data_IF_925947020765
#
_entry.id   IF_925947020765
#
_cell.length_a   1.000
_cell.length_b   1.000
_cell.length_c   1.000
_cell.angle_alpha   90.00
_cell.angle_beta   90.00
_cell.angle_gamma   90.00
#
_symmetry.space_group_name_H-M   'P 1'
#
loop_
_entity.id
_entity.type
_entity.pdbx_description
1 polymer ?
#
# COMPACT_ATOMS: atom_id res chain seq x y z
N UNK A 1 -53.25 -31.64 38.68
CA UNK A 1 -52.44 -31.60 36.97
C UNK A 1 -51.72 -30.21 36.88
N UNK A 2 -50.37 -29.97 36.88
CA UNK A 2 -50.01 -28.97 36.16
C UNK A 2 -49.14 -29.45 35.09
N UNK A 3 -49.63 -28.81 33.94
CA UNK A 3 -48.96 -28.82 32.73
C UNK A 3 -47.86 -27.55 32.42
N UNK A 4 -46.56 -28.39 32.81
CA UNK A 4 -45.35 -27.29 32.30
C UNK A 4 -45.35 -26.24 31.46
N UNK A 5 -44.80 -25.27 31.70
CA UNK A 5 -44.39 -24.49 30.47
C UNK A 5 -43.02 -24.63 29.86
N UNK A 6 -42.88 -25.49 28.68
CA UNK A 6 -41.79 -25.62 27.78
C UNK A 6 -41.11 -23.84 27.12
N UNK A 7 -40.37 -23.63 27.59
CA UNK A 7 -39.39 -22.01 27.44
C UNK A 7 -38.76 -23.04 26.12
N UNK A 8 -38.97 -23.03 25.05
CA UNK A 8 -37.62 -23.20 24.13
C UNK A 8 -37.28 -22.13 23.50
N UNK A 9 -35.99 -22.14 24.05
CA UNK A 9 -35.01 -20.87 24.38
C UNK A 9 -34.42 -21.84 22.92
N UNK A 10 -34.35 -21.07 21.53
CA UNK A 10 -33.92 -21.44 20.28
C UNK A 10 -32.51 -21.05 20.03
N UNK A 11 -31.52 -21.80 20.58
CA UNK A 11 -29.73 -21.28 20.63
C UNK A 11 -29.85 -20.62 19.33
N UNK A 12 -28.91 -19.49 18.77
CA UNK A 12 -28.66 -19.17 17.62
C UNK A 12 -27.72 -19.73 17.02
N UNK A 13 -27.39 -20.09 16.14
CA UNK A 13 -26.37 -20.81 15.39
C UNK A 13 -25.43 -20.15 15.55
N UNK A 14 -24.18 -20.78 16.19
CA UNK A 14 -22.91 -20.75 16.12
C UNK A 14 -22.21 -20.74 14.71
N UNK A 15 -21.91 -19.33 14.40
CA UNK A 15 -21.38 -19.02 13.09
C UNK A 15 -20.13 -19.95 13.04
N UNK A 16 -19.97 -21.19 12.52
CA UNK A 16 -18.50 -21.47 12.33
C UNK A 16 -17.62 -20.88 12.50
N UNK A 17 -16.37 -20.72 13.28
CA UNK A 17 -15.00 -19.65 12.84
C UNK A 17 -14.69 -20.47 11.61
N UNK A 18 -14.25 -19.72 10.79
CA UNK A 18 -12.88 -20.11 10.00
C UNK A 18 -11.91 -20.63 10.15
N UNK A 19 -11.30 -21.64 9.77
CA UNK A 19 -9.69 -21.93 9.71
C UNK A 19 -8.83 -21.18 9.55
N UNK A 20 -7.62 -21.43 10.02
CA UNK A 20 -6.86 -19.93 9.25
C UNK A 20 -6.20 -20.96 7.75
N UNK A 21 -6.54 -21.88 7.40
CA UNK A 21 -5.98 -22.37 6.39
C UNK A 21 -7.71 -21.98 5.32
N UNK A 22 -8.56 -21.92 5.51
CA UNK A 22 -9.83 -21.43 4.61
C UNK A 22 -9.38 -19.85 5.06
N UNK A 23 -9.50 -19.14 5.42
CA UNK A 23 -9.14 -17.59 6.04
C UNK A 23 -8.43 -17.09 4.89
N UNK A 24 -7.10 -18.03 4.87
CA UNK A 24 -5.89 -17.64 4.08
C UNK A 24 -6.64 -17.78 2.25
N UNK A 25 -7.11 -19.26 2.41
CA UNK A 25 -7.89 -19.55 0.73
C UNK A 25 -8.79 -18.78 0.26
N UNK A 26 -9.56 -18.09 1.40
CA UNK A 26 -10.15 -17.15 0.93
C UNK A 26 -9.88 -15.79 0.77
N UNK A 27 -8.77 -15.56 0.95
CA UNK A 27 -8.13 -14.61 0.91
C UNK A 27 -7.48 -14.56 -0.17
N UNK A 28 -6.84 -15.07 -0.91
CA UNK A 28 -6.41 -15.48 -2.38
C UNK A 28 -7.62 -15.63 -3.10
N UNK A 29 -8.77 -16.33 -2.86
CA UNK A 29 -9.66 -16.36 -3.95
C UNK A 29 -10.16 -14.72 -4.29
N UNK A 30 -10.45 -14.11 -3.23
CA UNK A 30 -10.78 -12.93 -3.34
C UNK A 30 -9.40 -11.60 -3.97
N UNK A 31 -8.48 -12.23 -3.25
CA UNK A 31 -7.32 -11.41 -4.09
C UNK A 31 -7.42 -11.59 -5.85
N UNK A 32 -7.85 -12.97 -6.32
CA UNK A 32 -8.15 -13.16 -7.90
C UNK A 32 -9.47 -12.60 -8.37
N UNK A 33 -10.54 -12.40 -7.96
CA UNK A 33 -11.47 -11.71 -8.15
C UNK A 33 -11.44 -10.37 -8.20
N UNK A 34 -10.27 -9.66 -7.54
CA UNK A 34 -10.61 -8.57 -7.35
C UNK A 34 -9.15 -8.04 -8.70
N UNK A 35 -8.54 -8.97 -9.07
CA UNK A 35 -7.64 -8.88 -10.31
C UNK A 35 -8.92 -9.19 -11.53
N UNK A 36 -9.94 -9.81 -11.36
CA UNK A 36 -10.67 -9.93 -12.52
C UNK A 36 -11.00 -8.47 -12.85
N UNK A 37 -11.92 -7.65 -11.86
CA UNK A 37 -12.64 -6.56 -11.71
C UNK A 37 -11.67 -5.48 -12.28
N UNK A 38 -10.70 -5.28 -11.36
CA UNK A 38 -9.14 -4.67 -12.15
C UNK A 38 -9.20 -4.56 -14.03
N UNK A 39 -9.16 -5.79 -14.18
CA UNK A 39 -8.64 -6.08 -15.50
C UNK A 39 -9.86 -5.75 -16.28
N UNK A 40 -11.09 -5.46 -15.83
CA UNK A 40 -12.75 -5.28 -16.58
C UNK A 40 -12.61 -3.86 -16.34
N UNK A 41 -11.73 -3.39 -15.92
CA UNK A 41 -11.72 -1.74 -15.94
C UNK A 41 -12.58 -0.84 -14.59
N UNK A 42 -13.68 -2.50 -13.74
CA UNK A 42 -13.87 -2.09 -12.08
C UNK A 42 -13.41 -1.66 -10.84
N UNK A 43 -12.66 -0.50 -11.17
CA UNK A 43 -11.68 -0.47 -10.09
C UNK A 43 -12.22 -0.29 -8.53
N UNK A 44 -13.75 0.06 -8.57
CA UNK A 44 -14.59 -0.05 -6.98
C UNK A 44 -15.04 -1.31 -6.96
N UNK A 45 -15.21 -2.28 -7.60
CA UNK A 45 -15.45 -3.57 -6.89
C UNK A 45 -14.09 -4.39 -6.69
N UNK A 46 -13.05 -3.99 -7.51
CA UNK A 46 -11.10 -4.75 -7.09
C UNK A 46 -10.96 -3.91 -5.69
N UNK A 47 -11.37 -2.79 -5.66
CA UNK A 47 -10.90 -2.06 -4.15
C UNK A 47 -11.74 -2.79 -3.18
N UNK A 48 -13.35 -3.32 -3.42
CA UNK A 48 -13.84 -4.37 -2.22
C UNK A 48 -13.20 -5.29 -2.16
N UNK A 49 -12.76 -6.18 -3.20
CA UNK A 49 -12.71 -7.36 -3.23
C UNK A 49 -11.35 -7.43 -2.26
N UNK A 50 -10.65 -6.74 -2.72
CA UNK A 50 -8.75 -6.64 -2.33
C UNK A 50 -8.88 -6.26 -0.70
N UNK A 51 -10.05 -5.39 -0.14
CA UNK A 51 -10.06 -4.86 0.69
C UNK A 51 -10.86 -6.05 1.88
N UNK A 52 -11.87 -6.68 1.23
CA UNK A 52 -12.16 -8.09 1.84
C UNK A 52 -10.83 -9.25 2.03
N UNK A 53 -10.22 -9.44 1.18
CA UNK A 53 -8.78 -9.81 1.34
C UNK A 53 -8.42 -9.60 2.09
N UNK A 54 -7.85 -8.78 2.59
CA UNK A 54 -6.82 -8.16 3.36
C UNK A 54 -7.25 -8.55 4.91
N UNK A 55 -9.02 -7.93 5.09
CA UNK A 55 -9.76 -8.83 6.48
C UNK A 55 -9.62 -9.99 6.84
N UNK A 56 -9.77 -10.74 5.85
CA UNK A 56 -9.01 -11.98 6.08
C UNK A 56 -7.77 -12.56 6.21
N UNK A 57 -6.91 -11.57 5.97
CA UNK A 57 -5.53 -11.93 6.41
C UNK A 57 -5.32 -11.01 7.71
N UNK A 58 -5.83 -10.00 7.67
CA UNK A 58 -5.23 -8.92 9.02
C UNK A 58 -5.30 -10.27 10.42
N UNK A 59 -4.05 -9.76 11.25
CA UNK A 59 -4.07 -10.40 12.55
C UNK A 59 -4.09 -12.02 12.65
N UNK A 60 -3.75 -12.38 11.61
CA UNK A 60 -3.59 -13.77 11.11
C UNK A 60 -1.91 -14.08 11.58
N UNK A 61 -1.58 -14.52 12.66
CA UNK A 61 -0.08 -14.62 13.24
C UNK A 61 0.66 -13.48 13.32
N UNK A 62 -0.13 -12.30 13.84
CA UNK A 62 0.62 -11.03 14.35
C UNK A 62 0.25 -11.15 16.09
N UNK A 63 0.44 -12.13 16.55
CA UNK A 63 0.15 -12.13 18.32
C UNK A 63 1.55 -11.98 18.70
N UNK A 64 1.85 -10.68 19.17
CA UNK A 64 3.53 -10.30 19.64
C UNK A 64 2.83 -10.88 21.46
N UNK A 65 2.01 -10.95 22.20
CA UNK A 65 1.60 -11.64 23.14
C UNK A 65 1.57 -13.22 23.00
N UNK A 66 2.09 -14.00 22.53
CA UNK A 66 1.81 -15.30 22.34
C UNK A 66 3.29 -16.12 22.39
N UNK A 67 4.39 -14.92 22.66
CA UNK A 67 5.40 -15.27 22.99
C UNK A 67 5.72 -14.92 24.50
N UNK A 68 4.71 -14.08 24.89
CA UNK A 68 5.64 -13.47 25.90
C UNK A 68 4.07 -14.29 27.46
N UNK A 69 3.23 -14.86 27.09
CA UNK A 69 2.12 -15.38 27.79
C UNK A 69 1.95 -17.26 27.69
N UNK A 70 2.84 -17.50 28.77
CA UNK A 70 2.27 -19.08 28.78
C UNK A 70 1.38 -19.15 28.78
N UNK A 71 0.90 -20.61 27.95
CA UNK A 71 -0.53 -21.07 28.10
C UNK A 71 -1.76 -20.22 26.42
N UNK A 72 -1.17 -19.10 25.86
CA UNK A 72 -2.28 -18.53 24.91
C UNK A 72 -1.75 -19.36 23.35
N UNK A 73 -2.45 -20.33 23.27
CA UNK A 73 -2.19 -21.13 21.76
C UNK A 73 -2.43 -20.05 21.14
N UNK A 74 -0.81 -19.42 20.72
CA UNK A 74 -0.59 -18.54 19.21
C UNK A 74 -1.19 -19.95 18.29
N UNK A 75 -2.18 -19.27 17.44
CA UNK A 75 -2.25 -19.68 16.15
C UNK A 75 -0.83 -19.11 15.23
N UNK A 76 -0.51 -20.21 15.68
CA UNK A 76 0.94 -20.60 14.95
C UNK A 76 0.66 -20.68 13.65
N UNK A 77 0.73 -20.33 12.27
CA UNK A 77 1.03 -20.04 11.06
C UNK A 77 2.22 -21.08 10.57
N UNK A 78 2.04 -22.14 10.06
CA UNK A 78 3.13 -22.84 9.40
C UNK A 78 3.57 -21.99 8.53
N UNK A 79 5.24 -21.93 7.97
CA UNK A 79 5.95 -21.27 6.71
C UNK A 79 5.10 -21.18 5.86
N UNK A 80 4.60 -22.32 5.19
CA UNK A 80 4.11 -22.13 4.13
C UNK A 80 2.80 -21.45 4.02
N UNK A 81 2.27 -21.42 5.56
CA UNK A 81 1.24 -20.26 5.39
C UNK A 81 1.41 -19.18 5.70
N UNK A 82 2.60 -18.77 6.39
CA UNK A 82 2.71 -17.35 6.52
C UNK A 82 3.53 -16.81 5.01
N UNK A 83 3.99 -17.47 4.49
CA UNK A 83 4.36 -17.10 2.80
C UNK A 83 3.41 -16.92 2.15
N UNK A 84 2.45 -18.16 1.77
CA UNK A 84 1.32 -17.21 0.88
C UNK A 84 0.30 -16.60 1.77
N UNK A 85 0.45 -16.14 3.25
CA UNK A 85 -0.36 -15.10 3.72
C UNK A 85 0.13 -13.51 2.96
N UNK A 86 1.89 -13.72 3.56
CA UNK A 86 2.70 -12.76 3.07
C UNK A 86 3.17 -11.87 2.01
N UNK A 87 2.63 -12.96 0.75
CA UNK A 87 2.43 -12.42 -0.65
C UNK A 87 0.88 -12.28 -0.92
N UNK A 88 0.04 -13.10 -0.69
CA UNK A 88 -1.38 -12.07 -1.24
C UNK A 88 -1.75 -10.78 0.06
N UNK A 89 -0.97 -10.38 0.86
CA UNK A 89 -1.11 -9.03 1.46
C UNK A 89 -0.37 -8.63 0.42
N UNK A 90 0.79 -8.45 0.12
CA UNK A 90 1.74 -8.14 -0.59
C UNK A 90 0.85 -7.78 -2.19
N UNK A 91 0.55 -8.52 -2.87
CA UNK A 91 -0.28 -8.31 -3.63
C UNK A 91 -1.71 -7.39 -3.92
N UNK A 92 -2.75 -7.67 -2.64
CA UNK A 92 -3.54 -6.96 -2.38
C UNK A 92 -2.98 -5.46 -2.27
N UNK A 93 -2.16 -4.83 -1.38
CA UNK A 93 -1.65 -3.69 -1.80
C UNK A 93 -1.01 -3.13 -2.66
N UNK A 94 -0.36 -4.49 -3.15
CA UNK A 94 0.24 -3.57 -4.33
C UNK A 94 -0.86 -3.21 -5.50
N UNK A 95 -2.16 -3.91 -5.35
CA UNK A 95 -3.08 -3.94 -6.70
C UNK A 95 -3.97 -2.49 -6.51
N UNK A 96 -4.10 -2.50 -4.61
CA UNK A 96 -5.03 -1.32 -4.35
C UNK A 96 -4.68 0.17 -4.48
N UNK A 97 -2.84 -0.21 -4.63
CA UNK A 97 -1.87 1.13 -4.82
C UNK A 97 -2.44 1.42 -6.26
N UNK A 98 -2.40 0.19 -7.41
CA UNK A 98 -2.65 0.44 -8.78
C UNK A 98 -3.97 1.05 -8.87
N UNK A 99 -5.48 0.38 -8.21
CA UNK A 99 -6.96 1.42 -8.55
C UNK A 99 -6.49 2.75 -7.89
N UNK A 100 -6.08 2.97 -6.81
CA UNK A 100 -5.96 4.11 -6.25
C UNK A 100 -5.09 5.08 -7.20
N UNK A 101 -3.97 4.91 -8.13
CA UNK A 101 -3.34 5.38 -9.25
C UNK A 101 -4.41 5.47 -9.98
N UNK A 102 -5.20 5.03 -10.60
CA UNK A 102 -5.95 5.42 -11.90
C UNK A 102 -6.66 6.18 -11.67
N UNK A 103 -7.53 6.77 -10.08
CA UNK A 103 -8.10 7.98 -9.26
C UNK A 103 -7.40 9.17 -9.32
N UNK A 104 -6.04 9.05 -9.28
CA UNK A 104 -5.25 10.16 -9.01
C UNK A 104 -5.18 10.55 -7.47
N UNK A 105 -5.40 8.84 -6.69
CA UNK A 105 -5.06 9.21 -5.39
C UNK A 105 -4.32 9.10 -4.28
N UNK A 106 -3.56 10.18 -5.01
CA UNK A 106 -1.83 9.86 -4.57
C UNK A 106 -1.58 9.67 -2.82
N UNK A 107 -2.02 9.94 -1.95
CA UNK A 107 -2.00 10.17 -0.57
C UNK A 107 -2.25 8.49 -0.21
N UNK A 108 -3.13 7.75 -1.11
CA UNK A 108 -3.60 6.63 -0.93
C UNK A 108 -2.77 5.56 -1.76
N UNK A 109 -2.13 5.69 -2.93
CA UNK A 109 -1.07 4.86 -3.36
C UNK A 109 0.52 5.13 -2.67
N UNK A 110 0.57 5.97 -2.00
CA UNK A 110 1.60 6.19 -1.50
C UNK A 110 1.57 4.90 0.12
N UNK A 111 0.80 5.33 1.03
CA UNK A 111 0.46 4.51 1.89
C UNK A 111 0.56 3.02 1.13
N UNK A 112 -0.52 2.56 0.51
CA UNK A 112 -0.93 1.26 0.38
C UNK A 112 0.77 0.53 -0.56
N UNK A 113 1.47 1.12 -1.67
CA UNK A 113 2.46 0.70 -2.47
C UNK A 113 3.74 0.81 -0.87
N UNK A 114 3.55 1.59 -0.01
CA UNK A 114 4.35 1.29 1.32
C UNK A 114 4.25 0.76 1.95
N UNK A 115 2.89 0.02 2.61
CA UNK A 115 2.66 -1.30 3.23
C UNK A 115 3.44 -2.45 2.33
N UNK A 116 2.56 -2.42 1.02
CA UNK A 116 4.08 -3.65 0.13
C UNK A 116 4.84 -3.89 -0.17
N UNK A 117 5.78 -2.36 0.07
CA UNK A 117 7.07 -2.66 0.66
C UNK A 117 7.71 -2.93 1.82
N UNK A 118 6.64 -2.64 2.81
CA UNK A 118 7.06 -3.35 4.23
C UNK A 118 6.99 -4.54 3.95
N UNK A 119 6.11 -5.11 3.34
CA UNK A 119 5.79 -6.98 3.35
C UNK A 119 6.66 -7.37 2.64
N UNK A 120 7.27 -6.96 1.54
CA UNK A 120 8.76 -7.45 0.52
C UNK A 120 9.41 -6.06 0.22
N UNK A 121 10.32 -5.78 0.65
CA UNK A 121 11.35 -4.40 0.86
C UNK A 121 12.22 -4.74 -1.04
N UNK A 122 12.12 -5.93 -1.49
CA UNK A 122 12.81 -5.80 -3.10
C UNK A 122 11.95 -5.63 -3.92
N UNK A 123 10.70 -5.64 -3.49
CA UNK A 123 9.40 -5.16 -4.08
C UNK A 123 9.51 -5.72 -5.47
N UNK A 124 8.49 -5.16 -6.54
CA UNK A 124 8.56 -5.37 -7.78
C UNK A 124 8.77 -3.75 -8.73
N UNK A 125 8.86 -3.71 -9.94
CA UNK A 125 9.29 -2.53 -10.89
C UNK A 125 7.53 -1.53 -10.57
N UNK A 126 6.61 -2.63 -10.58
CA UNK A 126 5.16 -2.07 -10.78
C UNK A 126 5.15 -0.69 -9.36
N UNK A 127 5.45 -1.95 -8.10
CA UNK A 127 5.01 -0.93 -6.52
C UNK A 127 5.88 0.48 -6.40
N UNK A 128 7.25 0.20 -6.99
CA UNK A 128 8.15 1.25 -7.00
C UNK A 128 7.58 2.22 -8.32
N UNK A 129 7.44 1.97 -9.32
CA UNK A 129 6.55 2.49 -10.31
C UNK A 129 5.14 3.89 -9.63
N UNK A 130 4.37 2.95 -9.21
CA UNK A 130 3.18 3.71 -8.66
C UNK A 130 3.70 4.61 -7.68
N UNK A 131 4.33 4.49 -6.43
CA UNK A 131 4.97 5.30 -5.51
C UNK A 131 5.68 6.03 -5.84
N UNK A 132 6.57 6.07 -6.54
CA UNK A 132 7.28 7.10 -7.45
C UNK A 132 6.77 8.34 -8.43
N UNK A 133 5.48 8.03 -8.98
CA UNK A 133 4.70 8.56 -9.82
C UNK A 133 3.59 9.47 -8.54
N UNK A 134 3.61 8.87 -7.27
CA UNK A 134 2.28 9.37 -6.82
C UNK A 134 3.16 10.15 -5.78
N UNK A 135 4.39 10.24 -5.59
CA UNK A 135 5.41 11.34 -5.50
C UNK A 135 6.09 12.33 -5.97
N UNK A 136 6.10 11.68 -7.55
CA UNK A 136 6.31 13.16 -8.57
C UNK A 136 5.15 13.77 -8.92
N UNK A 137 3.79 13.42 -8.44
CA UNK A 137 2.43 13.85 -7.98
C UNK A 137 2.52 14.87 -7.21
N UNK A 138 2.92 14.42 -6.00
CA UNK A 138 2.85 15.23 -4.77
C UNK A 138 3.89 16.19 -4.43
N UNK A 139 5.10 16.22 -5.31
CA UNK A 139 5.99 17.14 -5.26
C UNK A 139 7.07 16.74 -4.46
N UNK A 140 6.90 15.64 -4.23
CA UNK A 140 8.21 14.71 -3.09
C UNK A 140 9.03 14.15 -4.23
N UNK A 141 9.97 15.23 -4.81
CA UNK A 141 10.98 14.46 -5.89
C UNK A 141 12.35 14.17 -5.56
N UNK A 142 12.79 14.14 -4.49
CA UNK A 142 13.88 12.80 -4.09
C UNK A 142 13.16 11.36 -3.88
N UNK A 143 12.07 11.54 -3.09
CA UNK A 143 11.34 9.91 -3.17
C UNK A 143 11.29 9.56 -4.50
N UNK A 144 10.49 10.00 -5.64
CA UNK A 144 10.73 9.79 -7.12
C UNK A 144 11.37 9.94 -7.13
N UNK A 145 12.40 10.32 -7.36
CA UNK A 145 13.54 10.13 -7.93
C UNK A 145 14.41 8.54 -7.65
N UNK A 146 14.04 8.03 -6.38
CA UNK A 146 14.36 6.74 -5.38
C UNK A 146 13.70 5.98 -6.20
N UNK A 147 12.48 5.83 -6.02
CA UNK A 147 11.51 4.87 -6.59
C UNK A 147 11.21 5.00 -8.19
N UNK A 148 11.39 5.76 -8.82
CA UNK A 148 11.27 5.62 -9.91
C UNK A 148 12.75 4.94 -11.01
N UNK A 149 14.07 5.00 -10.16
CA UNK A 149 15.19 4.49 -10.76
C UNK A 149 15.27 3.21 -10.21
N UNK A 150 14.79 2.62 -8.91
CA UNK A 150 14.60 1.50 -8.77
C UNK A 150 13.44 0.57 -9.80
N UNK A 151 13.11 1.63 -10.10
CA UNK A 151 11.36 0.73 -11.24
C UNK A 151 11.96 0.41 -12.54
N UNK A 152 12.99 1.19 -12.78
CA UNK A 152 13.81 1.19 -14.01
C UNK A 152 15.07 0.01 -14.19
N UNK A 153 15.78 -0.04 -12.95
CA UNK A 153 16.27 -1.07 -12.59
C UNK A 153 15.88 -2.61 -12.43
N UNK A 154 14.42 -2.75 -11.97
CA UNK A 154 14.01 -3.67 -12.05
C UNK A 154 12.70 -4.20 -13.46
N UNK A 155 12.98 -3.16 -14.36
CA UNK A 155 12.22 -3.04 -15.71
C UNK A 155 12.42 -2.48 -16.43
N UNK A 156 13.75 -2.37 -16.87
CA UNK A 156 14.56 -1.78 -18.09
C UNK A 156 13.73 -1.82 -18.97
N UNK A 157 14.02 -0.73 -20.14
CA UNK A 157 13.01 0.24 -21.04
C UNK A 157 11.55 -0.18 -20.61
N UNK A 158 10.66 -0.04 -19.65
CA UNK A 158 9.13 0.54 -19.68
C UNK A 158 9.15 2.01 -20.08
N UNK A 159 8.20 1.83 -20.77
CA UNK A 159 8.03 3.09 -21.91
C UNK A 159 7.55 3.71 -20.42
N UNK A 160 6.54 3.61 -19.48
CA UNK A 160 5.51 4.04 -18.52
C UNK A 160 6.59 4.71 -17.25
N UNK A 161 7.80 4.12 -16.85
CA UNK A 161 8.88 4.53 -16.34
C UNK A 161 9.34 5.57 -17.21
N UNK A 162 9.94 5.35 -18.18
CA UNK A 162 10.91 6.16 -18.62
C UNK A 162 10.06 7.31 -18.65
N UNK A 163 9.20 7.42 -18.84
CA UNK A 163 8.19 9.13 -19.17
C UNK A 163 8.03 9.66 -17.87
N UNK A 164 8.49 8.92 -16.40
CA UNK A 164 8.03 9.28 -15.43
C UNK A 164 9.45 9.78 -14.76
N UNK A 165 10.43 9.54 -15.78
CA UNK A 165 11.49 9.64 -15.11
C UNK A 165 12.25 11.15 -15.91
N UNK A 166 11.75 10.88 -16.94
CA UNK A 166 11.84 12.59 -17.94
C UNK A 166 10.99 13.76 -17.45
N UNK A 167 9.87 13.47 -17.11
CA UNK A 167 8.64 14.58 -16.36
C UNK A 167 9.28 14.65 -14.64
N UNK A 168 10.24 13.82 -14.11
CA UNK A 168 10.50 14.34 -12.58
C UNK A 168 12.26 14.91 -13.37
N UNK A 169 12.96 14.45 -14.29
CA UNK A 169 14.25 15.35 -14.91
C UNK A 169 13.65 16.82 -14.88
N UNK A 170 12.79 17.16 -15.49
CA UNK A 170 11.85 18.50 -15.76
C UNK A 170 11.17 19.12 -14.73
N UNK A 171 11.22 18.57 -13.97
CA UNK A 171 10.62 19.15 -12.58
C UNK A 171 11.31 19.39 -11.36
N UNK A 172 12.61 18.66 -11.24
CA UNK A 172 14.07 18.84 -10.92
C UNK A 172 14.61 19.91 -11.50
N UNK A 173 14.97 20.22 -12.95
CA UNK A 173 15.49 21.69 -13.29
C UNK A 173 14.40 22.71 -13.27
N UNK A 174 13.57 22.57 -13.02
CA UNK A 174 12.78 23.62 -12.95
C UNK A 174 12.63 23.99 -11.55
N UNK A 175 12.68 22.81 -10.45
CA UNK A 175 12.78 23.38 -8.53
C UNK A 175 14.19 23.98 -8.51
N UNK A 176 15.24 23.54 -8.84
CA UNK A 176 16.30 23.95 -9.00
C UNK A 176 16.87 25.70 -9.62
N UNK A 177 16.22 25.62 -10.55
CA UNK A 177 16.21 26.89 -10.75
C UNK A 177 15.00 28.61 -10.21
N UNK A 178 13.96 27.62 -10.00
CA UNK A 178 13.46 28.64 -8.81
C UNK A 178 14.17 29.06 -7.56
N UNK A 179 15.01 27.52 -6.85
CA UNK A 179 15.55 27.71 -6.07
C UNK A 179 16.82 29.06 -5.92
N UNK A 180 17.56 28.89 -7.09
CA UNK A 180 18.22 30.20 -7.16
C UNK A 180 17.96 31.24 -7.57
N UNK A 181 17.10 31.69 -8.64
CA UNK A 181 16.19 32.65 -8.48
C UNK A 181 16.29 33.22 -6.37
N UNK A 182 15.53 32.78 -6.06
CA UNK A 182 15.33 32.51 -4.73
C UNK A 182 16.11 33.29 -3.96
N UNK A 183 17.85 32.28 -3.78
CA UNK A 183 18.62 32.48 -2.83
C UNK A 183 19.50 33.86 -3.56
N UNK A 184 19.31 33.98 -4.79
CA UNK A 184 20.20 35.12 -5.40
C UNK A 184 19.20 36.61 -5.01
N UNK A 185 17.85 36.63 -5.04
CA UNK A 185 16.81 37.58 -4.60
C UNK A 185 17.27 37.61 -3.74
N UNK A 186 17.25 37.04 -2.15
CA UNK A 186 17.56 36.97 -0.76
C UNK A 186 18.66 37.79 -0.60
N UNK A 187 19.85 37.10 -1.48
CA UNK A 187 20.92 38.02 -1.47
C UNK A 187 21.23 39.42 -1.39
N UNK A 188 20.68 39.91 -2.69
CA UNK A 188 20.35 41.01 -2.94
C UNK A 188 19.29 42.35 -1.52
N UNK A 189 18.32 41.44 -1.82
CA UNK A 189 17.67 42.32 -0.15
C UNK A 189 18.36 42.24 0.58
N UNK A 190 19.31 41.93 1.30
CA UNK A 190 20.11 41.83 2.10
C UNK A 190 21.13 42.27 2.38
N UNK A 191 22.12 42.67 1.35
CA UNK A 191 22.72 43.19 0.91
C UNK A 191 22.31 44.79 0.93
N UNK A 192 20.91 45.19 0.21
CA UNK A 192 20.26 46.68 0.19
C UNK A 192 19.88 47.22 1.92
N UNK A 193 19.47 46.11 2.14
CA UNK A 193 19.49 46.80 3.70
C UNK A 193 20.86 47.17 4.85
N UNK A 194 21.59 46.29 4.36
CA UNK A 194 23.00 47.01 5.44
C UNK A 194 23.14 48.13 4.53
N UNK A 195 23.24 48.75 3.15
CA UNK A 195 23.88 49.82 2.94
C UNK A 195 22.71 51.18 3.28
N UNK A 196 21.75 50.93 3.50
CA UNK A 196 20.88 51.95 3.70
C UNK A 196 20.73 52.38 5.11
N UNK A 197 21.51 51.62 6.04
CA UNK A 197 21.62 52.19 7.70
C UNK A 197 22.75 52.46 8.38
N UNK A 198 23.93 52.33 6.67
CA UNK A 198 24.85 53.63 7.63
C UNK A 198 25.44 54.71 6.41
#
# INVERSE_FOLDING_TARGET
MAEGGDSGVKEKPHKKELSISEKIEKAVALKEDGNQHFKSGDYKDAVKKYNYALLYLKGLGEDPTSQIVPGVKSQSLTKSQKETRNKTLFACYNNLSGCMLKEERWDRVIRHATSALELQPEGNSRTFYRRGTAYLATGNLDSADSDLKRAAVLSPNDPAVNKQLIELGEKMKEFRKKEKEIYSGMFVRKNKITVEKN
#
